data_IF_919232205265
#
_entry.id   IF_919232205265
#
_cell.length_a   1.000
_cell.length_b   1.000
_cell.length_c   1.000
_cell.angle_alpha   90.00
_cell.angle_beta   90.00
_cell.angle_gamma   90.00
#
_symmetry.space_group_name_H-M   'P 1'
#
loop_
_entity.id
_entity.type
_entity.pdbx_description
1 polymer ?
#
# COMPACT_ATOMS: atom_id res chain seq x y z
N UNK A 1 -15.20 0.26 6.41
CA UNK A 1 -15.08 -0.76 7.31
C UNK A 1 -16.37 -2.03 6.78
N UNK A 2 -15.98 -3.47 6.15
CA UNK A 2 -17.04 -3.99 6.21
C UNK A 2 -17.40 -4.54 7.35
N UNK A 3 -19.09 -5.40 7.19
CA UNK A 3 -19.45 -5.84 8.03
C UNK A 3 -18.95 -7.04 9.02
N UNK A 4 -18.46 -8.05 8.09
CA UNK A 4 -17.85 -8.83 8.21
C UNK A 4 -16.77 -9.35 9.22
N UNK A 5 -15.95 -8.38 9.22
CA UNK A 5 -14.59 -7.73 10.02
C UNK A 5 -15.01 -7.40 11.70
N UNK A 6 -14.50 -8.24 12.61
CA UNK A 6 -14.06 -7.37 14.02
C UNK A 6 -13.02 -6.98 14.40
N UNK A 7 -11.71 -6.71 13.10
CA UNK A 7 -10.53 -6.69 13.43
C UNK A 7 -9.49 -5.97 12.08
N UNK A 8 -9.71 -4.52 12.07
CA UNK A 8 -9.84 -3.52 10.63
C UNK A 8 -8.36 -3.52 11.02
N UNK A 9 -7.14 -3.50 10.17
CA UNK A 9 -5.57 -3.29 10.54
C UNK A 9 -5.29 -2.47 9.06
N UNK A 10 -4.44 -1.62 10.47
CA UNK A 10 -3.66 -0.37 8.91
C UNK A 10 -2.58 -1.43 8.36
N UNK A 11 -2.12 -0.93 7.09
CA UNK A 11 -0.40 -1.25 6.48
C UNK A 11 0.10 0.03 5.76
N UNK A 12 1.04 0.70 6.32
CA UNK A 12 1.36 2.03 5.45
C UNK A 12 1.88 1.49 4.56
N UNK A 13 1.59 1.84 3.22
CA UNK A 13 2.97 1.64 2.19
C UNK A 13 2.98 2.61 1.29
N UNK A 14 4.24 2.30 0.53
CA UNK A 14 4.30 2.91 -1.14
C UNK A 14 3.94 2.43 -2.25
N UNK A 15 2.69 2.87 -2.76
CA UNK A 15 2.86 2.70 -4.17
C UNK A 15 3.63 3.08 -5.29
N UNK A 16 3.82 2.04 -6.37
CA UNK A 16 5.00 2.35 -7.46
C UNK A 16 3.11 2.72 -8.80
N UNK A 17 3.15 3.51 -9.31
CA UNK A 17 1.99 3.90 -10.04
C UNK A 17 2.80 3.55 -11.96
N UNK A 18 2.80 2.57 -12.09
CA UNK A 18 3.07 1.67 -13.73
C UNK A 18 2.40 3.20 -14.68
N UNK A 19 3.85 3.83 -16.04
CA UNK A 19 3.54 4.99 -16.67
C UNK A 19 3.22 4.44 -17.44
N UNK A 20 3.65 3.09 -17.94
CA UNK A 20 3.50 2.17 -19.50
C UNK A 20 3.03 1.31 -19.39
N UNK A 21 2.89 0.51 -20.56
CA UNK A 21 2.59 -1.00 -20.05
C UNK A 21 3.75 -1.82 -20.39
N UNK A 22 3.99 -2.80 -19.29
CA UNK A 22 5.21 -3.71 -19.39
C UNK A 22 4.71 -5.24 -18.84
N UNK A 23 5.58 -6.11 -19.11
CA UNK A 23 5.40 -7.38 -19.70
C UNK A 23 6.75 -8.10 -20.11
N UNK A 24 6.59 -8.84 -18.52
CA UNK A 24 8.18 -9.28 -18.14
C UNK A 24 9.29 -8.62 -18.64
N UNK A 25 9.46 -7.34 -18.19
CA UNK A 25 10.15 -6.59 -17.80
C UNK A 25 11.60 -6.87 -17.05
N UNK A 26 13.02 -6.70 -17.67
CA UNK A 26 14.14 -6.97 -17.02
C UNK A 26 13.90 -5.48 -15.66
N UNK A 27 14.52 -6.16 -14.84
CA UNK A 27 15.15 -5.66 -13.48
C UNK A 27 15.22 -4.50 -13.97
N UNK A 28 16.97 -4.27 -14.51
CA UNK A 28 17.54 -3.25 -14.80
C UNK A 28 16.78 -2.00 -15.90
N UNK A 29 15.74 -2.50 -16.55
CA UNK A 29 14.82 -1.60 -17.31
C UNK A 29 13.47 -0.91 -16.57
N UNK A 30 13.52 -1.67 -15.18
CA UNK A 30 12.30 -1.66 -14.17
C UNK A 30 11.48 -0.40 -14.04
N UNK A 31 12.69 0.95 -13.90
CA UNK A 31 12.52 1.98 -13.63
C UNK A 31 12.13 2.91 -14.41
N UNK A 32 12.07 2.19 -15.80
CA UNK A 32 12.13 3.39 -16.98
C UNK A 32 10.24 2.99 -17.31
N UNK A 33 9.59 2.10 -16.14
CA UNK A 33 8.28 1.88 -16.34
C UNK A 33 7.36 2.84 -15.26
N UNK A 34 8.07 3.27 -14.49
CA UNK A 34 7.70 3.85 -13.06
C UNK A 34 6.79 5.54 -13.53
N UNK A 35 5.75 5.76 -13.91
CA UNK A 35 5.06 7.30 -14.22
C UNK A 35 5.28 8.07 -12.42
N UNK A 36 5.19 7.04 -11.31
CA UNK A 36 5.59 7.78 -10.39
C UNK A 36 5.17 6.48 -8.91
N UNK A 37 4.23 8.04 -7.86
CA UNK A 37 4.15 6.71 -6.30
C UNK A 37 2.79 7.58 -5.82
N UNK A 38 2.42 6.96 -5.02
CA UNK A 38 1.15 7.30 -3.89
C UNK A 38 1.50 6.65 -2.82
N UNK A 39 1.39 6.97 -1.46
CA UNK A 39 1.11 6.69 -0.49
C UNK A 39 -0.07 5.94 -0.19
N UNK A 40 -0.18 4.59 -0.10
CA UNK A 40 -1.14 3.98 0.34
C UNK A 40 -1.73 3.56 1.42
N UNK A 41 -2.92 2.89 1.90
CA UNK A 41 -3.27 1.98 3.09
C UNK A 41 -3.81 0.07 2.54
N UNK A 42 -3.11 -0.89 2.93
CA UNK A 42 -3.72 -1.94 2.58
C UNK A 42 -4.08 -2.24 3.72
N UNK A 43 -5.61 -1.99 3.74
CA UNK A 43 -6.36 -2.25 4.69
C UNK A 43 -6.55 -3.80 4.54
N UNK A 44 -7.06 -3.90 5.99
CA UNK A 44 -6.70 -5.59 6.02
C UNK A 44 -7.82 -5.99 7.21
N UNK A 45 -8.72 -7.01 6.40
CA UNK A 45 -9.60 -7.62 8.00
C UNK A 45 -8.64 -9.12 8.32
N UNK A 46 -7.79 -8.62 9.54
CA UNK A 46 -7.08 -9.37 9.96
C UNK A 46 -7.30 -10.85 10.83
N UNK A 47 -9.25 -10.98 11.22
CA UNK A 47 -9.39 -12.20 11.55
C UNK A 47 -9.97 -13.13 10.96
N UNK A 48 -10.01 -12.41 9.22
CA UNK A 48 -10.47 -12.91 7.97
C UNK A 48 -9.45 -14.10 7.43
N UNK A 49 -8.17 -13.22 7.13
CA UNK A 49 -6.64 -13.31 6.80
C UNK A 49 -6.60 -14.39 7.58
N UNK A 50 -6.20 -14.52 9.07
CA UNK A 50 -6.24 -15.68 9.44
C UNK A 50 -6.85 -16.82 9.74
N UNK A 51 -8.05 -16.93 9.43
CA UNK A 51 -9.14 -18.10 8.69
C UNK A 51 -8.97 -18.37 7.27
N UNK A 52 -8.38 -17.60 6.29
CA UNK A 52 -8.03 -17.61 4.79
C UNK A 52 -6.87 -18.50 5.11
N UNK A 53 -5.87 -18.21 5.99
CA UNK A 53 -4.80 -18.76 5.72
C UNK A 53 -5.07 -20.18 6.32
N UNK A 54 -5.36 -20.33 7.38
CA UNK A 54 -5.62 -21.53 8.42
C UNK A 54 -6.83 -22.91 7.25
N UNK A 55 -7.57 -22.22 6.51
CA UNK A 55 -8.66 -22.90 5.17
C UNK A 55 -7.95 -22.98 4.38
N UNK A 56 -6.66 -22.65 4.17
CA UNK A 56 -6.09 -22.35 2.57
C UNK A 56 -6.75 -22.01 1.62
N UNK A 57 -7.82 -20.77 1.83
CA UNK A 57 -8.68 -19.97 1.11
C UNK A 57 -8.20 -18.76 0.44
N UNK A 58 -8.46 -18.26 -0.82
CA UNK A 58 -7.97 -16.76 -1.17
C UNK A 58 -7.92 -16.07 -0.14
N UNK A 59 -7.04 -14.58 -0.08
CA UNK A 59 -7.44 -13.78 0.65
C UNK A 59 -8.29 -12.23 0.85
N UNK A 60 -9.25 -12.51 -1.07
CA UNK A 60 -9.90 -11.64 -1.69
C UNK A 60 -10.97 -11.06 -0.54
N UNK A 61 -11.48 -11.42 0.69
CA UNK A 61 -12.27 -10.81 1.59
C UNK A 61 -11.78 -10.14 2.60
N UNK A 62 -10.45 -10.69 2.65
CA UNK A 62 -9.30 -10.36 3.86
C UNK A 62 -8.43 -8.88 3.51
N UNK A 63 -8.23 -8.54 1.53
CA UNK A 63 -7.36 -7.24 1.30
C UNK A 63 -8.00 -6.95 0.00
N UNK A 64 -9.40 -7.00 -0.22
CA UNK A 64 -10.15 -7.00 -1.91
C UNK A 64 -11.07 -6.61 -1.56
N UNK A 65 -11.70 -5.88 -0.72
CA UNK A 65 -13.12 -5.43 -0.52
C UNK A 65 -12.88 -3.93 -0.81
N UNK A 66 -14.29 -3.38 -1.09
CA UNK A 66 -13.97 -1.97 -1.27
C UNK A 66 -14.11 -0.91 -0.73
N UNK A 67 -12.76 0.17 -1.28
CA UNK A 67 -12.13 1.14 -0.26
C UNK A 67 -10.81 0.27 0.19
N UNK A 68 -10.43 -0.90 0.44
CA UNK A 68 -9.28 -1.36 0.84
C UNK A 68 -8.31 -0.77 0.49
N UNK A 69 -8.04 -0.10 -0.48
CA UNK A 69 -6.95 1.07 -1.08
C UNK A 69 -6.93 2.46 -0.51
N UNK A 70 -7.39 3.30 0.25
CA UNK A 70 -6.95 4.33 0.67
C UNK A 70 -5.31 4.80 -0.05
N UNK A 71 -5.81 5.97 -0.47
CA UNK A 71 -5.03 6.30 -1.62
C UNK A 71 -4.17 7.72 -1.91
N UNK A 72 -2.76 8.12 -1.44
CA UNK A 72 -2.99 10.03 -1.58
C UNK A 72 -3.04 10.23 -2.69
N UNK A 73 -2.63 11.51 -3.01
CA UNK A 73 -2.62 12.42 -3.94
C UNK A 73 -1.10 11.91 -4.49
N UNK A 74 -1.30 11.22 -6.18
CA UNK A 74 -0.04 10.89 -6.92
C UNK A 74 1.14 12.08 -6.76
N UNK A 75 2.26 11.29 -6.92
CA UNK A 75 3.65 12.02 -7.10
C UNK A 75 4.49 11.60 -7.88
N UNK A 76 4.33 12.89 -8.97
CA UNK A 76 5.25 12.39 -10.21
C UNK A 76 6.67 11.94 -10.00
N UNK A 77 7.47 10.82 -10.62
CA UNK A 77 8.45 9.84 -10.29
C UNK A 77 9.11 11.16 -10.41
N UNK A 78 9.85 12.52 -10.62
CA UNK A 78 10.75 13.67 -10.63
C UNK A 78 10.46 14.23 -9.17
N UNK A 79 9.63 14.08 -7.98
CA UNK A 79 9.64 14.25 -7.09
C UNK A 79 10.24 13.56 -5.93
N UNK A 80 10.63 12.19 -6.25
CA UNK A 80 11.22 11.30 -5.56
C UNK A 80 12.15 10.58 -6.47
N UNK A 81 13.38 10.94 -6.34
CA UNK A 81 15.08 10.77 -7.28
C UNK A 81 15.35 9.53 -6.28
N UNK A 82 14.79 9.01 -5.28
CA UNK A 82 15.04 7.49 -5.07
C UNK A 82 14.32 7.25 -3.86
N UNK A 83 13.47 6.26 -4.49
CA UNK A 83 12.51 5.63 -3.43
C UNK A 83 13.03 5.17 -2.55
N UNK A 84 13.65 4.72 -2.56
CA UNK A 84 14.44 3.25 -1.39
C UNK A 84 15.24 4.67 -0.14
N UNK A 85 15.40 5.88 -0.88
CA UNK A 85 15.37 7.10 0.59
C UNK A 85 14.24 7.47 1.39
N UNK A 86 13.01 7.25 1.35
CA UNK A 86 12.02 7.93 2.24
C UNK A 86 11.59 7.22 3.49
N UNK A 87 10.70 8.06 4.06
CA UNK A 87 10.36 7.98 5.54
C UNK A 87 8.95 8.02 5.46
N UNK A 88 8.25 7.26 5.87
CA UNK A 88 7.01 7.10 5.76
C UNK A 88 5.86 6.83 7.26
N UNK A 89 4.70 7.87 7.89
CA UNK A 89 5.10 7.81 8.78
C UNK A 89 2.89 6.99 8.86
N UNK A 90 2.60 7.01 9.72
CA UNK A 90 1.27 6.76 10.04
C UNK A 90 0.60 6.98 11.20
N UNK A 91 -0.17 7.55 11.51
CA UNK A 91 -1.21 8.24 12.88
C UNK A 91 -2.67 7.82 13.16
N UNK A 92 -3.14 6.93 14.47
CA UNK A 92 -4.38 6.93 14.69
C UNK A 92 -4.76 8.08 15.72
N UNK A 93 -5.50 9.07 15.47
CA UNK A 93 -6.32 9.57 16.03
C UNK A 93 -5.21 10.69 16.64
N UNK A 94 -4.04 10.89 15.82
CA UNK A 94 -2.73 11.77 16.28
C UNK A 94 -1.89 10.88 17.05
N UNK A 95 -1.78 9.87 17.37
CA UNK A 95 -0.69 8.47 17.88
C UNK A 95 0.05 8.48 16.85
N UNK A 96 1.01 8.22 16.72
CA UNK A 96 1.95 7.69 16.34
C UNK A 96 2.09 5.75 15.84
N UNK A 97 1.78 5.16 14.91
CA UNK A 97 1.41 4.17 15.00
C UNK A 97 2.58 3.02 14.25
N UNK A 98 2.85 4.06 13.18
CA UNK A 98 3.63 2.81 12.13
C UNK A 98 4.70 4.41 11.58
N UNK A 99 6.00 3.84 11.84
CA UNK A 99 7.41 4.73 10.82
C UNK A 99 8.16 3.58 10.52
N UNK A 100 8.26 3.84 9.17
CA UNK A 100 9.19 3.02 8.30
C UNK A 100 10.06 3.78 7.11
N UNK A 101 11.26 3.52 6.76
CA UNK A 101 12.39 3.94 6.11
C UNK A 101 12.32 2.76 4.94
N UNK A 102 12.02 3.50 3.60
CA UNK A 102 12.23 2.55 2.25
C UNK A 102 13.37 1.62 1.95
N UNK A 103 14.54 2.15 2.73
CA UNK A 103 15.63 1.40 2.70
C UNK A 103 15.96 0.11 3.47
N UNK A 104 14.95 -0.22 4.24
CA UNK A 104 14.35 -1.61 5.09
C UNK A 104 13.50 -2.19 4.11
N UNK A 105 13.41 -2.30 2.84
CA UNK A 105 12.79 -3.10 1.90
C UNK A 105 13.76 -4.30 1.80
N UNK A 106 12.97 -5.44 1.56
CA UNK A 106 13.95 -6.43 1.72
C UNK A 106 13.85 -7.26 0.11
N UNK A 107 12.93 -6.72 -0.52
CA UNK A 107 13.34 -6.44 -2.19
C UNK A 107 13.24 -5.18 -2.80
N UNK A 108 14.04 -4.91 -3.95
CA UNK A 108 14.01 -4.03 -4.99
C UNK A 108 12.70 -2.91 -5.31
N UNK A 109 12.26 -1.94 -5.78
CA UNK A 109 11.72 -1.89 -6.62
C UNK A 109 11.43 -2.00 -7.77
N UNK A 110 12.75 -2.19 -8.60
CA UNK A 110 12.95 -2.59 -10.00
C UNK A 110 12.70 -4.33 -9.59
N UNK A 111 13.09 -5.04 -8.86
CA UNK A 111 12.97 -6.09 -8.65
C UNK A 111 11.10 -7.01 -8.59
N UNK A 112 10.66 -5.99 -7.69
CA UNK A 112 9.13 -6.55 -7.70
C UNK A 112 8.67 -5.66 -8.73
N UNK A 113 8.95 -4.96 -9.66
CA UNK A 113 8.44 -4.74 -11.18
C UNK A 113 8.92 -5.76 -12.10
N UNK A 114 9.91 -6.26 -11.84
CA UNK A 114 10.13 -7.80 -12.85
C UNK A 114 9.74 -8.63 -12.55
N UNK A 115 9.34 -9.00 -11.43
CA UNK A 115 9.04 -10.40 -10.89
C UNK A 115 7.99 -10.42 -10.77
N UNK A 116 6.82 -9.19 -10.78
CA UNK A 116 4.98 -9.22 -11.27
C UNK A 116 5.21 -8.82 -12.36
N UNK A 117 5.77 -8.09 -13.52
CA UNK A 117 5.83 -8.30 -14.81
C UNK A 117 5.78 -9.46 -15.53
N UNK A 118 6.26 -10.17 -14.86
CA UNK A 118 6.13 -11.82 -15.59
C UNK A 118 5.33 -12.72 -15.27
N UNK A 119 4.06 -12.46 -14.15
CA UNK A 119 3.56 -13.25 -13.74
C UNK A 119 1.97 -12.65 -14.15
N UNK A 120 2.11 -11.03 -14.45
CA UNK A 120 0.99 -10.60 -14.60
C UNK A 120 1.51 -9.54 -15.68
N UNK A 121 1.15 -8.80 -17.03
CA UNK A 121 1.21 -7.58 -17.50
C UNK A 121 0.71 -6.43 -16.46
N UNK A 122 1.61 -5.74 -16.51
CA UNK A 122 1.12 -4.24 -16.30
C UNK A 122 0.64 -3.26 -17.08
N UNK A 123 -0.36 -2.74 -16.65
CA UNK A 123 -0.94 -1.80 -17.70
C UNK A 123 -0.86 -0.26 -17.15
N UNK A 124 -0.91 0.93 -17.93
CA UNK A 124 -0.62 2.10 -17.41
C UNK A 124 -1.50 2.23 -16.19
N UNK A 125 -1.13 2.59 -15.76
CA UNK A 125 -1.79 3.30 -14.72
C UNK A 125 -2.42 2.25 -13.43
N UNK A 126 -1.31 1.08 -13.77
CA UNK A 126 -1.50 0.34 -12.37
C UNK A 126 -0.94 0.69 -11.53
N UNK A 127 -0.93 0.01 -10.42
CA UNK A 127 -0.35 0.06 -9.38
C UNK A 127 0.37 -1.14 -8.67
N UNK A 128 1.71 -1.34 -7.82
CA UNK A 128 2.08 -1.83 -6.82
C UNK A 128 2.31 -1.77 -5.53
N UNK A 129 1.48 -2.20 -4.72
CA UNK A 129 2.05 -2.00 -3.28
C UNK A 129 3.42 -2.68 -2.64
N UNK A 130 3.95 -2.02 -2.22
CA UNK A 130 5.05 -2.59 -1.82
C UNK A 130 5.72 -3.47 -0.68
N UNK A 131 4.34 -3.28 0.22
CA UNK A 131 4.79 -4.06 1.35
C UNK A 131 4.50 -2.84 2.76
N UNK A 132 4.36 -2.92 3.98
CA UNK A 132 4.56 -2.40 5.19
C UNK A 132 5.71 -2.51 6.14
N UNK A 133 5.81 -1.46 6.48
CA UNK A 133 6.82 -1.60 7.87
C UNK A 133 5.97 -1.84 9.26
N UNK A 134 7.01 -1.96 10.22
CA UNK A 134 6.46 -2.99 11.51
C UNK A 134 5.46 -1.78 12.23
N UNK A 135 4.46 -2.11 12.93
CA UNK A 135 3.58 -1.55 13.83
C UNK A 135 2.07 -1.47 12.98
N UNK A 136 1.61 -2.43 12.19
CA UNK A 136 0.18 -2.28 11.69
C UNK A 136 -0.48 -2.65 12.87
N UNK A 137 -1.93 -2.14 13.03
CA UNK A 137 -2.48 -2.22 13.80
C UNK A 137 -4.01 -2.02 13.93
N UNK A 138 -5.25 -2.78 14.58
CA UNK A 138 -6.24 -2.41 14.67
C UNK A 138 -7.01 -0.84 14.12
N UNK A 139 -8.12 -0.34 13.60
CA UNK A 139 -8.44 0.70 13.52
C UNK A 139 -10.03 0.52 13.78
N UNK A 140 -10.87 1.41 14.28
CA UNK A 140 -12.38 1.61 14.44
C UNK A 140 -12.96 2.66 14.22
N UNK A 141 -14.36 2.31 14.09
CA UNK A 141 -15.05 3.48 13.82
C UNK A 141 -15.06 4.31 14.17
N UNK A 142 -15.16 5.72 13.13
CA UNK A 142 -14.69 6.90 13.78
C UNK A 142 -13.27 7.37 14.15
N UNK A 143 -12.69 6.54 14.23
CA UNK A 143 -10.61 6.83 14.01
C UNK A 143 -11.07 7.16 12.61
N UNK A 144 -9.69 8.51 13.19
CA UNK A 144 -9.00 9.60 12.05
C UNK A 144 -7.94 8.51 11.82
N UNK A 145 -7.29 8.52 10.31
CA UNK A 145 -5.75 7.84 10.08
C UNK A 145 -5.20 9.11 9.31
N UNK A 146 -4.28 9.49 10.01
CA UNK A 146 -3.01 10.57 9.29
C UNK A 146 -2.00 9.53 9.10
N UNK A 147 -1.36 9.69 7.43
CA UNK A 147 -0.15 9.18 7.03
C UNK A 147 0.62 10.06 6.30
N UNK A 148 1.67 9.81 5.79
CA UNK A 148 2.55 11.06 4.96
C UNK A 148 3.90 10.14 4.70
N UNK A 149 4.55 10.53 3.43
CA UNK A 149 5.80 10.94 3.24
C UNK A 149 6.60 12.12 3.60
N UNK A 150 7.50 11.93 4.11
CA UNK A 150 8.39 13.19 5.12
C UNK A 150 8.71 14.03 3.82
N UNK A 151 7.97 15.51 3.80
CA UNK A 151 8.54 16.51 3.03
C UNK A 151 7.81 16.40 1.15
N UNK A 152 6.96 15.11 1.33
CA UNK A 152 6.75 15.10 -0.14
C UNK A 152 4.99 15.11 -0.26
N UNK A 153 4.11 14.08 0.73
CA UNK A 153 2.81 13.71 0.35
C UNK A 153 2.37 13.66 2.05
N UNK A 154 0.82 14.34 2.60
CA UNK A 154 0.40 13.91 3.06
C UNK A 154 -0.96 13.32 2.83
N UNK A 155 -2.10 12.24 3.62
CA UNK A 155 -3.10 12.08 3.84
C UNK A 155 -3.82 12.16 4.69
N UNK A 156 -5.32 12.26 4.78
CA UNK A 156 -6.62 11.61 6.07
C UNK A 156 -7.43 11.12 5.51
N UNK A 157 -7.79 10.01 6.40
CA UNK A 157 -8.81 9.26 6.44
C UNK A 157 -9.63 8.83 7.51
N UNK A 158 -10.83 9.41 6.85
CA UNK A 158 -12.12 8.95 8.61
C UNK A 158 -12.21 7.13 8.33
N UNK A 159 -12.74 6.30 9.15
CA UNK A 159 -13.07 5.33 9.17
C UNK A 159 -14.15 5.28 9.20
N UNK A 160 -15.51 4.74 8.79
CA UNK A 160 -16.95 4.61 8.63
C UNK A 160 -16.95 3.47 8.34
N UNK A 161 -18.79 3.17 8.31
CA UNK A 161 -19.60 2.06 8.31
C UNK A 161 -20.10 2.40 6.76
N UNK A 162 -20.51 1.82 5.79
CA UNK A 162 -21.20 1.89 4.63
C UNK A 162 -22.36 2.31 5.14
N UNK A 163 -23.29 3.36 4.29
CA UNK A 163 -24.73 3.63 4.77
C UNK A 163 -25.71 3.02 4.21
N UNK A 164 -25.16 1.97 3.27
CA UNK A 164 -25.81 0.97 2.37
C UNK A 164 -25.81 -0.53 2.99
#
# INVERSE_FOLDING_TARGET
>A
MPAYSRNLHHELELGVVMGKRGRAVPEAEAMDYVAGYALCLDMTARDVQDECKKKGLPWTLAKSFTTSCPVSAFVPKEKVPDPHNLKLWLKVNGELRQEGETSSMIFTIPYIISYVSKIMALEEGDIILTGTPKGVGPVKVNDEIQAGIHGVVSMRFKVEKPDY
#
